data_IF_070250862835
#
_entry.id   IF_070250862835
#
_cell.length_a   1.000
_cell.length_b   1.000
_cell.length_c   1.000
_cell.angle_alpha   90.00
_cell.angle_beta   90.00
_cell.angle_gamma   90.00
#
_symmetry.space_group_name_H-M   'P 1'
#
loop_
_entity.id
_entity.type
_entity.pdbx_description
1 polymer ?
#
# COMPACT_ATOMS: atom_id res chain seq x y z
N UNK A 1 -18.79 14.54 -3.09
CA UNK A 1 -18.59 12.74 -3.59
C UNK A 1 -17.24 12.95 -4.83
N UNK A 2 -17.55 13.50 -5.99
CA UNK A 2 -16.45 13.50 -7.19
C UNK A 2 -15.26 13.52 -6.84
N UNK A 3 -15.30 14.93 -6.35
CA UNK A 3 -14.03 16.18 -6.00
C UNK A 3 -12.72 15.33 -5.07
N UNK A 4 -13.16 14.92 -3.85
CA UNK A 4 -12.71 14.16 -3.06
C UNK A 4 -11.92 12.83 -3.42
N UNK A 5 -12.56 12.44 -4.13
CA UNK A 5 -12.14 10.67 -4.58
C UNK A 5 -11.75 11.33 -6.09
N UNK A 6 -11.98 11.85 -6.78
CA UNK A 6 -10.50 12.09 -7.93
C UNK A 6 -9.38 12.85 -7.15
N UNK A 7 -9.21 13.68 -6.23
CA UNK A 7 -7.93 13.93 -5.98
C UNK A 7 -7.17 12.94 -4.99
N UNK A 8 -7.98 11.92 -4.50
CA UNK A 8 -7.61 10.80 -3.80
C UNK A 8 -6.71 9.83 -4.59
N UNK A 9 -8.30 9.33 -5.82
CA UNK A 9 -7.54 8.58 -6.85
C UNK A 9 -6.36 8.88 -7.70
N UNK A 10 -6.07 9.73 -8.04
CA UNK A 10 -4.88 10.98 -7.98
C UNK A 10 -3.92 10.58 -6.75
N UNK A 11 -4.29 11.14 -5.89
CA UNK A 11 -2.86 10.67 -4.92
C UNK A 11 -2.21 9.29 -5.02
N UNK A 12 -3.48 8.31 -4.49
CA UNK A 12 -2.59 7.20 -4.57
C UNK A 12 -2.52 6.19 -5.65
N UNK A 13 -2.81 6.56 -6.95
CA UNK A 13 -2.25 6.43 -8.13
C UNK A 13 -1.45 6.87 -8.10
N UNK A 14 -1.08 8.45 -8.17
CA UNK A 14 0.23 9.04 -8.24
C UNK A 14 1.54 8.64 -6.77
N UNK A 15 0.99 8.39 -5.89
CA UNK A 15 1.81 7.78 -5.05
C UNK A 15 1.76 6.27 -5.02
N UNK A 16 1.19 5.95 -5.41
CA UNK A 16 1.09 3.91 -5.65
C UNK A 16 2.11 4.02 -7.07
N UNK A 17 2.02 4.35 -7.98
CA UNK A 17 2.98 4.55 -8.99
C UNK A 17 4.18 5.32 -8.59
N UNK A 18 4.69 6.00 -7.60
CA UNK A 18 5.50 7.07 -7.35
C UNK A 18 6.43 5.97 -7.38
N UNK A 19 6.72 5.12 -6.29
CA UNK A 19 8.00 4.34 -6.54
C UNK A 19 8.23 3.88 -7.67
N UNK A 20 7.15 3.22 -8.94
CA UNK A 20 7.87 2.72 -9.97
C UNK A 20 8.13 3.68 -10.93
N UNK A 21 7.49 4.78 -10.62
CA UNK A 21 7.97 5.88 -11.62
C UNK A 21 9.25 6.41 -11.54
N UNK A 22 9.76 6.49 -9.82
CA UNK A 22 11.02 6.93 -9.63
C UNK A 22 11.96 6.25 -9.36
N UNK A 23 11.53 4.58 -9.74
CA UNK A 23 12.47 3.43 -10.39
C UNK A 23 12.84 3.64 -11.55
N UNK A 24 11.88 3.97 -12.35
CA UNK A 24 11.69 4.18 -14.11
C UNK A 24 12.46 5.49 -14.28
N UNK A 25 12.40 6.41 -13.63
CA UNK A 25 13.47 7.65 -14.00
C UNK A 25 15.23 7.54 -13.08
N UNK A 26 15.25 6.64 -12.42
CA UNK A 26 16.81 6.24 -11.76
C UNK A 26 17.01 5.25 -13.02
N UNK A 27 16.40 4.26 -13.40
CA UNK A 27 17.02 3.69 -14.67
C UNK A 27 17.16 3.73 -15.55
N UNK A 28 16.24 5.14 -16.16
CA UNK A 28 16.78 5.64 -17.06
C UNK A 28 18.24 6.95 -17.00
N UNK A 29 18.38 7.37 -16.10
CA UNK A 29 19.08 8.30 -15.24
C UNK A 29 20.71 7.34 -15.59
N UNK A 30 20.47 6.40 -14.83
CA UNK A 30 21.59 5.39 -14.57
C UNK A 30 21.87 4.89 -15.26
N UNK A 31 21.61 4.36 -16.64
CA UNK A 31 21.58 3.22 -17.25
C UNK A 31 21.76 1.85 -16.41
N UNK A 32 21.14 1.96 -15.53
CA UNK A 32 21.48 0.43 -14.94
C UNK A 32 20.30 -0.16 -14.33
N UNK A 33 20.61 -1.33 -15.04
CA UNK A 33 19.42 -2.34 -13.88
C UNK A 33 19.36 -2.37 -12.63
N UNK A 34 18.27 -1.44 -12.15
CA UNK A 34 18.31 -1.67 -10.66
C UNK A 34 17.83 -3.36 -10.55
N UNK A 35 17.96 -3.76 -9.30
CA UNK A 35 17.75 -5.06 -9.38
C UNK A 35 16.66 -5.14 -8.60
N UNK A 36 15.80 -5.78 -8.62
CA UNK A 36 14.29 -6.60 -7.46
C UNK A 36 14.60 -6.28 -6.22
N UNK A 37 15.48 -6.91 -5.57
CA UNK A 37 15.71 -6.59 -4.29
C UNK A 37 15.68 -5.45 -3.99
N UNK A 38 15.91 -4.65 -4.37
CA UNK A 38 15.53 -2.83 -3.98
C UNK A 38 14.86 -2.34 -3.97
N UNK A 39 13.80 -3.07 -4.97
CA UNK A 39 12.27 -2.36 -5.41
C UNK A 39 11.62 -2.80 -4.57
N UNK A 40 11.47 -4.38 -4.14
CA UNK A 40 10.62 -4.55 -3.67
C UNK A 40 10.22 -4.66 -2.17
N UNK A 41 11.45 -4.08 -1.51
CA UNK A 41 11.08 -3.68 -0.22
C UNK A 41 10.40 -2.24 -0.23
N UNK A 42 10.56 -1.25 -1.22
CA UNK A 42 10.42 0.12 -1.37
C UNK A 42 8.51 0.20 -1.54
N UNK A 43 8.12 -0.94 -2.12
CA UNK A 43 7.23 -1.46 -2.59
C UNK A 43 5.95 -1.71 -1.46
N UNK A 44 7.15 -2.85 -0.98
CA UNK A 44 5.89 -3.39 0.46
C UNK A 44 5.69 -1.73 1.40
N UNK A 45 7.07 -1.00 1.68
CA UNK A 45 6.95 0.35 2.57
C UNK A 45 6.10 1.07 2.34
N UNK A 46 5.76 1.29 1.21
CA UNK A 46 5.05 1.99 0.60
C UNK A 46 3.41 1.44 1.05
N UNK A 47 3.16 0.56 0.53
CA UNK A 47 1.71 -0.49 1.13
C UNK A 47 1.90 -0.40 2.63
N UNK A 48 2.64 -0.38 2.84
CA UNK A 48 2.58 -0.13 4.56
C UNK A 48 2.17 1.37 5.18
N UNK A 49 2.78 2.41 4.80
CA UNK A 49 2.27 3.74 4.74
C UNK A 49 0.88 4.40 3.87
N UNK A 50 0.23 3.40 3.03
CA UNK A 50 -1.01 4.28 2.31
C UNK A 50 -2.06 3.41 3.27
N UNK A 51 -1.67 1.99 3.75
CA UNK A 51 -2.60 1.52 4.63
C UNK A 51 -2.68 2.09 6.30
N UNK A 52 -1.33 2.51 6.91
CA UNK A 52 -1.74 3.15 8.25
C UNK A 52 -2.34 4.37 8.18
N UNK A 53 -1.80 5.10 6.66
CA UNK A 53 -3.17 6.60 6.32
C UNK A 53 -4.55 6.38 6.04
N UNK A 54 -4.91 4.95 5.58
CA UNK A 54 -6.40 4.26 5.26
C UNK A 54 -7.14 4.00 6.94
N UNK A 55 -6.05 3.55 7.90
CA UNK A 55 -6.81 3.25 9.14
C UNK A 55 -6.98 4.90 10.05
N UNK A 56 -6.37 5.95 9.79
CA UNK A 56 -7.05 6.88 9.78
C UNK A 56 -7.88 7.68 9.82
N UNK A 57 -7.63 7.63 8.41
CA UNK A 57 -9.49 7.99 7.23
C UNK A 57 -10.77 6.86 7.67
N UNK A 58 -10.17 5.68 7.77
CA UNK A 58 -11.57 4.75 9.01
C UNK A 58 -11.81 5.34 10.11
N UNK A 59 -10.63 5.85 10.88
CA UNK A 59 -11.39 6.25 12.52
C UNK A 59 -11.94 7.48 12.34
N UNK A 60 -11.91 8.46 11.54
CA UNK A 60 -12.00 9.80 11.68
C UNK A 60 -13.59 9.86 11.19
N UNK A 61 -14.21 8.40 10.36
CA UNK A 61 -15.36 8.73 9.41
C UNK A 61 -16.15 8.23 11.01
N UNK A 62 -17.47 9.25 10.85
CA UNK A 62 -18.75 9.54 12.05
C UNK A 62 -18.86 7.93 11.81
N UNK A 63 -19.43 7.38 13.19
CA UNK A 63 -20.41 5.78 13.24
C UNK A 63 -21.83 6.62 13.15
N UNK A 64 -21.99 6.18 12.23
CA UNK A 64 -23.67 5.91 11.60
C UNK A 64 -24.09 4.56 12.01
N UNK A 65 -24.83 4.19 12.29
CA UNK A 65 -25.54 2.72 13.13
C UNK A 65 -25.68 1.98 11.66
N UNK A 66 -25.89 2.38 10.32
CA UNK A 66 -25.46 1.35 9.13
C UNK A 66 -24.08 0.98 8.79
N UNK A 67 -23.20 1.85 9.08
CA UNK A 67 -21.99 1.65 8.91
C UNK A 67 -20.95 0.87 9.78
N UNK A 68 -21.04 1.12 11.04
CA UNK A 68 -20.62 0.43 11.93
C UNK A 68 -19.90 -0.94 11.89
N UNK A 69 -20.76 -2.10 11.28
CA UNK A 69 -20.42 -3.58 11.18
C UNK A 69 -19.16 -3.44 9.84
N UNK A 70 -19.38 -2.82 8.59
CA UNK A 70 -18.69 -2.34 7.68
C UNK A 70 -17.09 -1.51 7.66
N UNK A 71 -17.26 -0.66 8.83
CA UNK A 71 -15.99 -0.03 9.26
C UNK A 71 -15.08 -0.99 9.93
N UNK A 72 -15.69 -1.41 11.01
CA UNK A 72 -15.17 -2.33 12.03
C UNK A 72 -14.32 -3.73 11.52
N UNK A 73 -15.25 -4.17 10.44
CA UNK A 73 -14.46 -5.51 9.28
C UNK A 73 -13.30 -4.89 8.68
N UNK A 74 -13.52 -4.02 7.93
CA UNK A 74 -12.09 -2.81 7.11
C UNK A 74 -11.19 -2.56 8.32
N UNK A 75 -11.66 -2.35 8.95
CA UNK A 75 -10.22 -1.75 9.56
C UNK A 75 -9.69 -3.00 10.84
N UNK A 76 -9.92 -3.96 10.83
CA UNK A 76 -9.64 -5.44 11.23
C UNK A 76 -8.65 -5.95 9.94
N UNK A 77 -9.86 -6.00 8.97
CA UNK A 77 -8.75 -6.46 7.54
C UNK A 77 -7.58 -5.67 7.25
N UNK A 78 -7.65 -4.45 7.24
CA UNK A 78 -6.67 -3.01 6.70
C UNK A 78 -5.07 -3.45 8.45
N UNK A 79 -5.43 -3.53 9.52
CA UNK A 79 -4.66 -3.78 10.55
C UNK A 79 -4.21 -5.51 10.26
N UNK A 80 -4.79 -6.36 9.95
CA UNK A 80 -4.41 -7.93 9.71
C UNK A 80 -3.48 -7.83 8.38
N UNK A 81 -3.80 -6.55 7.11
CA UNK A 81 -2.85 -6.24 6.37
C UNK A 81 -1.46 -5.78 6.75
N UNK A 82 -1.56 -4.95 6.93
CA UNK A 82 -0.45 -4.07 7.80
C UNK A 82 0.59 -4.85 8.80
N UNK A 83 0.14 -5.88 9.31
CA UNK A 83 1.02 -6.81 10.09
C UNK A 83 1.78 -8.02 8.67
N UNK A 84 0.90 -8.03 7.80
CA UNK A 84 1.35 -9.34 6.86
C UNK A 84 2.50 -8.29 6.02
N UNK A 85 1.90 -6.86 5.47
CA UNK A 85 2.85 -6.35 4.95
C UNK A 85 4.12 -5.69 5.89
N UNK A 86 3.87 -5.48 6.78
CA UNK A 86 5.41 -4.91 7.72
C UNK A 86 6.21 -6.34 8.05
N UNK A 87 5.76 -7.79 8.27
CA UNK A 87 7.04 -8.75 8.22
C UNK A 87 7.59 -8.73 7.06
N UNK A 88 6.80 -8.99 6.01
CA UNK A 88 7.44 -9.23 4.74
C UNK A 88 8.49 -8.19 4.47
N UNK A 89 7.86 -6.45 4.53
CA UNK A 89 8.85 -5.71 4.53
C UNK A 89 10.94 -6.30 5.39
N UNK A 90 10.04 -6.28 6.78
CA UNK A 90 11.27 -6.54 7.71
C UNK A 90 11.82 -7.55 6.84
N UNK A 91 11.56 -9.32 6.36
CA UNK A 91 12.15 -9.93 5.95
C UNK A 91 13.01 -9.61 4.65
N UNK A 92 12.50 -8.66 3.96
CA UNK A 92 13.33 -8.12 2.73
C UNK A 92 14.18 -7.19 3.19
N UNK A 93 14.11 -6.15 4.23
CA UNK A 93 15.02 -5.76 5.00
C UNK A 93 16.53 -7.06 5.13
N UNK A 94 16.28 -7.71 6.34
CA UNK A 94 17.24 -8.58 6.60
C UNK A 94 17.87 -9.44 5.28
N UNK A 95 17.24 -9.49 4.38
CA UNK A 95 17.34 -10.21 2.88
C UNK A 95 18.66 -9.27 2.46
N UNK A 96 18.70 -8.01 2.47
CA UNK A 96 19.23 -6.82 2.29
C UNK A 96 20.68 -6.49 2.80
N UNK A 97 20.50 -6.86 3.84
CA UNK A 97 21.86 -6.96 5.07
C UNK A 97 22.58 -7.78 5.52
N UNK A 98 21.65 -8.99 4.81
CA UNK A 98 22.60 -10.25 5.24
C UNK A 98 22.94 -11.07 3.98
N UNK A 99 23.77 -10.94 3.53
CA UNK A 99 24.24 -11.74 2.10
C UNK A 99 24.52 -13.68 1.86
N UNK A 100 24.32 -14.17 3.10
CA UNK A 100 24.02 -15.69 2.82
C UNK A 100 22.61 -16.15 2.98
N UNK A 101 21.41 -14.96 2.72
CA UNK A 101 19.78 -14.97 2.89
C UNK A 101 19.82 -15.22 1.33
N UNK A 102 19.57 -16.51 0.90
CA UNK A 102 18.97 -16.53 -0.82
C UNK A 102 17.18 -16.78 -0.51
N UNK A 103 16.54 -16.29 -0.66
CA UNK A 103 15.22 -15.68 -0.63
C UNK A 103 15.11 -15.92 -2.10
N UNK A 104 13.65 -16.26 -2.95
CA UNK A 104 13.21 -16.14 -3.97
C UNK A 104 12.44 -15.01 -3.86
N UNK A 105 12.96 -14.26 -4.46
CA UNK A 105 12.83 -12.99 -4.90
C UNK A 105 11.76 -12.40 -5.95
N UNK A 106 11.62 -13.63 -6.88
CA UNK A 106 10.72 -13.12 -8.14
C UNK A 106 9.07 -13.87 -7.60
N UNK A 107 9.27 -14.58 -6.20
CA UNK A 107 7.98 -14.84 -5.67
C UNK A 107 7.76 -13.65 -4.81
N UNK A 108 8.44 -13.17 -3.86
CA UNK A 108 8.01 -12.03 -2.90
C UNK A 108 7.87 -10.56 -4.28
N UNK A 109 8.16 -10.56 -5.31
CA UNK A 109 8.11 -9.59 -6.04
C UNK A 109 6.20 -10.06 -6.91
N UNK A 110 6.22 -10.54 -7.36
CA UNK A 110 4.69 -11.03 -7.94
C UNK A 110 3.61 -11.10 -6.84
N UNK A 111 4.20 -11.37 -5.40
CA UNK A 111 3.34 -11.30 -3.84
C UNK A 111 3.01 -9.34 -3.90
N UNK A 112 4.05 -8.75 -3.76
CA UNK A 112 4.33 -7.34 -3.64
C UNK A 112 3.14 -6.35 -4.99
N UNK A 113 3.37 -6.55 -6.12
CA UNK A 113 2.21 -6.24 -6.89
C UNK A 113 1.15 -7.24 -6.78
N UNK A 114 0.69 -7.66 -6.06
CA UNK A 114 -0.43 -8.28 -5.94
C UNK A 114 -1.69 -7.52 -4.60
N UNK A 115 -0.77 -7.26 -3.51
CA UNK A 115 -0.41 -6.38 -2.41
C UNK A 115 -0.78 -5.45 -2.84
N UNK A 116 -0.14 -4.35 -3.37
CA UNK A 116 -0.04 -3.15 -4.43
C UNK A 116 -1.94 -2.96 -4.56
N UNK A 117 -2.18 -3.88 -5.45
CA UNK A 117 -3.41 -3.69 -6.08
C UNK A 117 -4.28 -3.84 -5.11
N UNK A 118 -4.47 -5.08 -3.73
CA UNK A 118 -5.31 -5.25 -3.20
C UNK A 118 -5.17 -3.68 -2.16
N UNK A 119 -4.18 -3.48 -1.92
CA UNK A 119 -4.31 -1.66 -0.86
C UNK A 119 -4.79 -0.74 -1.88
N UNK A 120 -4.87 -0.51 -2.88
CA UNK A 120 -5.75 0.29 -3.61
C UNK A 120 -7.13 0.07 -3.75
N UNK A 121 -7.44 -1.10 -3.50
CA UNK A 121 -8.71 -1.52 -3.50
C UNK A 121 -9.53 -1.21 -2.50
N UNK A 122 -8.73 -1.97 -1.16
CA UNK A 122 -9.33 -1.79 0.25
C UNK A 122 -9.60 -0.09 0.39
N UNK A 123 -7.83 0.84 0.36
CA UNK A 123 -8.15 2.10 0.18
C UNK A 123 -9.27 2.73 -0.54
N UNK A 124 -9.50 2.32 -1.85
CA UNK A 124 -10.76 2.91 -2.38
C UNK A 124 -11.79 2.46 -1.49
N UNK A 125 -12.60 1.23 -0.86
CA UNK A 125 -13.04 1.00 -0.43
C UNK A 125 -13.45 2.08 0.76
N UNK A 126 -12.76 2.44 1.54
CA UNK A 126 -12.80 3.15 2.42
C UNK A 126 -13.19 4.57 2.48
N UNK A 127 -12.89 5.03 0.99
CA UNK A 127 -12.91 6.21 0.73
C UNK A 127 -14.49 6.61 0.34
N UNK A 128 -14.70 5.68 -0.17
CA UNK A 128 -16.12 5.52 -0.75
C UNK A 128 -17.23 5.51 0.18
N UNK A 129 -16.63 4.44 1.65
CA UNK A 129 -17.31 4.81 2.67
C UNK A 129 -17.38 5.85 3.38
N UNK A 130 -15.87 6.84 3.79
CA UNK A 130 -15.97 7.97 4.66
C UNK A 130 -16.65 9.39 3.39
N UNK A 131 -16.23 9.31 2.45
CA UNK A 131 -17.21 10.22 1.56
C UNK A 131 -18.64 9.95 1.46
N UNK A 132 -19.51 9.20 1.62
CA UNK A 132 -20.76 9.05 1.89
C UNK A 132 -21.67 9.76 3.19
N UNK A 133 -20.64 9.94 4.18
CA UNK A 133 -21.20 10.46 5.37
C UNK A 133 -21.05 11.93 5.53
N UNK A 134 -20.58 12.44 4.44
CA UNK A 134 -19.78 13.48 4.60
C UNK A 134 -21.05 14.32 4.07
N UNK A 135 -22.48 14.39 3.15
CA UNK A 135 -23.81 14.76 2.48
C UNK A 135 -24.72 14.32 3.40
#
# INVERSE_FOLDING_TARGET
>A
MYKRICLWLGFTVALGAFPLLFILVVKYVTKSEISISVISPELFFFNVMVYADGLKTLNDIKEGEKNKKVKTTLFVSVVIFLIFLSVIYGILLLNSNIPTLNLRLGLLNALSVIFTIICIIISGCIQVIGGLEDE
#
